data_IF_012539261142
#
_entry.id   IF_012539261142
#
_cell.length_a   1.000
_cell.length_b   1.000
_cell.length_c   1.000
_cell.angle_alpha   90.00
_cell.angle_beta   90.00
_cell.angle_gamma   90.00
#
_symmetry.space_group_name_H-M   'P 1'
#
loop_
_entity.id
_entity.type
_entity.pdbx_description
1 polymer ?
#
# COMPACT_ATOMS: atom_id res chain seq x y z
N UNK A 1 1.65 54.15 37.93
CA UNK A 1 0.48 53.26 37.77
C UNK A 1 0.60 52.92 36.60
N UNK A 2 1.50 51.36 35.76
CA UNK A 2 0.80 50.81 34.72
C UNK A 2 0.87 49.56 35.02
N UNK A 3 -0.59 49.42 34.34
CA UNK A 3 -0.74 47.60 34.59
C UNK A 3 -2.14 47.45 33.85
N UNK A 4 -2.23 47.55 32.70
CA UNK A 4 -2.38 46.42 32.15
C UNK A 4 -4.73 45.69 31.62
N UNK A 5 -4.97 46.54 30.47
CA UNK A 5 -5.97 46.63 30.35
C UNK A 5 -6.40 44.57 29.96
N UNK A 6 -7.10 44.07 30.79
CA UNK A 6 -7.42 42.52 29.94
C UNK A 6 -8.59 42.83 28.91
N UNK A 7 -7.88 42.82 28.08
CA UNK A 7 -8.48 42.73 26.86
C UNK A 7 -9.03 40.58 26.66
N UNK A 8 -10.56 40.86 26.84
CA UNK A 8 -11.53 39.75 26.74
C UNK A 8 -11.07 39.42 25.23
N UNK A 9 -10.18 38.40 24.67
CA UNK A 9 -10.44 37.86 23.11
C UNK A 9 -10.92 36.90 23.55
N UNK A 10 -11.50 36.85 22.20
CA UNK A 10 -12.92 35.49 22.35
C UNK A 10 -11.99 34.06 21.86
N UNK A 11 -11.98 33.06 23.02
CA UNK A 11 -11.39 31.81 22.61
C UNK A 11 -11.70 31.23 21.48
N UNK A 12 -11.35 31.36 20.30
CA UNK A 12 -12.04 30.08 19.47
C UNK A 12 -11.18 28.84 19.08
N UNK A 13 -11.80 27.92 20.25
CA UNK A 13 -11.19 26.40 20.03
C UNK A 13 -11.99 26.01 18.16
N UNK A 14 -11.04 26.04 17.31
CA UNK A 14 -10.94 26.01 16.18
C UNK A 14 -11.07 23.61 16.30
N UNK A 15 -12.05 23.63 16.38
CA UNK A 15 -12.45 21.94 16.45
C UNK A 15 -12.12 21.90 14.74
N UNK A 16 -11.21 21.16 14.95
CA UNK A 16 -10.50 21.13 13.36
C UNK A 16 -11.22 19.72 13.15
N UNK A 17 -12.27 19.38 12.25
CA UNK A 17 -12.83 18.61 11.39
C UNK A 17 -11.91 17.48 11.76
N UNK A 18 -11.54 16.03 12.47
CA UNK A 18 -10.41 15.20 12.12
C UNK A 18 -11.27 14.28 10.84
N UNK A 19 -11.17 15.12 9.82
CA UNK A 19 -11.38 13.74 8.47
C UNK A 19 -11.02 12.64 8.72
N UNK A 20 -11.47 12.20 9.16
CA UNK A 20 -11.33 10.66 9.12
C UNK A 20 -11.04 10.38 7.62
N UNK A 21 -9.39 10.41 7.71
CA UNK A 21 -9.23 10.11 5.95
C UNK A 21 -9.97 8.35 5.74
N UNK A 22 -11.20 8.27 5.29
CA UNK A 22 -11.65 6.50 5.15
C UNK A 22 -10.30 6.06 3.99
N UNK A 23 -8.95 5.45 4.13
CA UNK A 23 -8.03 5.06 3.52
C UNK A 23 -8.96 3.99 2.89
N UNK A 24 -9.60 4.40 1.71
CA UNK A 24 -10.07 3.83 0.35
C UNK A 24 -8.50 2.17 0.42
N UNK A 25 -9.22 2.00 1.30
CA UNK A 25 -8.26 -0.17 1.63
C UNK A 25 -9.32 -0.26 0.51
N UNK A 26 -8.26 -1.15 -0.80
CA UNK A 26 -9.08 -1.69 -1.61
C UNK A 26 -9.14 -2.98 -1.16
N UNK A 27 -9.66 -3.52 -1.86
CA UNK A 27 -10.37 -5.51 -1.53
C UNK A 27 -9.19 -5.67 -0.97
N UNK A 28 -9.49 -6.67 0.71
CA UNK A 28 -8.66 -6.96 1.48
C UNK A 28 -8.12 -8.55 0.67
N UNK A 29 -7.34 -9.07 0.83
CA UNK A 29 -6.27 -10.10 0.50
C UNK A 29 -5.25 -10.60 1.25
N UNK A 30 -5.91 -11.80 1.80
CA UNK A 30 -5.18 -12.82 2.08
C UNK A 30 -3.54 -13.22 2.17
N UNK A 31 -2.46 -13.61 2.82
CA UNK A 31 -1.26 -13.69 2.34
C UNK A 31 -0.49 -14.54 3.50
N UNK A 32 0.10 -15.82 3.33
CA UNK A 32 0.51 -16.03 4.49
C UNK A 32 2.23 -16.34 4.12
N UNK A 33 2.62 -15.88 3.05
CA UNK A 33 3.82 -15.43 2.64
C UNK A 33 4.33 -13.87 2.64
N UNK A 34 4.98 -13.35 1.80
CA UNK A 34 5.14 -12.30 0.61
C UNK A 34 4.21 -11.60 0.05
N UNK A 35 3.80 -10.54 0.82
CA UNK A 35 2.44 -9.66 0.09
C UNK A 35 2.45 -8.59 -0.54
N UNK A 36 2.42 -8.44 -1.97
CA UNK A 36 3.03 -7.58 -2.49
C UNK A 36 1.32 -6.95 -3.33
N UNK A 37 2.34 -5.78 -4.01
CA UNK A 37 1.09 -5.21 -4.86
C UNK A 37 1.65 -4.88 -5.95
N UNK A 38 1.00 -5.68 -7.33
CA UNK A 38 1.59 -5.98 -8.60
C UNK A 38 1.14 -5.20 -9.80
N UNK A 39 1.69 -3.90 -10.31
CA UNK A 39 1.22 -3.38 -11.35
C UNK A 39 1.50 -4.16 -12.85
N UNK A 40 0.51 -4.69 -13.63
CA UNK A 40 0.51 -5.64 -14.62
C UNK A 40 0.90 -4.96 -16.30
N UNK A 41 2.23 -4.95 -16.68
CA UNK A 41 2.36 -4.40 -18.22
C UNK A 41 2.22 -5.37 -19.12
N UNK A 42 0.75 -5.96 -19.54
CA UNK A 42 0.60 -6.97 -20.36
C UNK A 42 0.76 -6.22 -21.69
N UNK A 43 1.59 -5.04 -22.20
CA UNK A 43 1.58 -4.97 -23.47
C UNK A 43 2.99 -5.60 -24.05
N UNK A 44 3.96 -5.91 -23.26
CA UNK A 44 5.18 -6.15 -23.63
C UNK A 44 5.50 -7.89 -23.55
N UNK A 45 6.35 -8.71 -23.81
CA UNK A 45 6.41 -9.96 -24.10
C UNK A 45 8.19 -10.68 -23.54
N UNK A 46 8.52 -10.87 -22.28
CA UNK A 46 7.45 -11.76 -21.23
C UNK A 46 7.12 -10.16 -20.51
N UNK A 47 5.86 -10.57 -20.57
CA UNK A 47 4.99 -9.29 -19.49
C UNK A 47 5.91 -9.03 -17.90
N UNK A 48 5.61 -7.71 -17.80
CA UNK A 48 6.07 -7.30 -16.42
C UNK A 48 5.57 -6.61 -15.21
N UNK A 49 5.50 -6.61 -13.87
CA UNK A 49 5.71 -6.70 -13.09
C UNK A 49 6.13 -5.63 -12.11
N UNK A 50 5.61 -4.58 -11.90
CA UNK A 50 6.10 -3.84 -11.31
C UNK A 50 5.59 -3.59 -9.89
N UNK A 51 6.54 -4.23 -8.77
CA UNK A 51 6.01 -4.35 -7.51
C UNK A 51 5.77 -2.77 -6.72
N UNK A 52 5.29 -3.05 -5.69
CA UNK A 52 4.51 -2.30 -4.76
C UNK A 52 3.98 -2.94 -2.91
N UNK A 53 5.14 -2.23 -1.94
CA UNK A 53 4.26 -2.55 -0.82
C UNK A 53 2.64 -2.67 -0.67
N UNK A 54 2.24 -4.18 0.05
CA UNK A 54 1.23 -4.31 0.50
C UNK A 54 1.01 -3.28 1.65
N UNK A 55 -0.16 -2.46 2.02
CA UNK A 55 -0.29 -2.20 3.52
C UNK A 55 -0.96 -2.98 4.04
N UNK A 56 -0.40 -3.51 5.80
CA UNK A 56 -1.44 -3.77 6.65
C UNK A 56 -1.93 -2.84 7.06
N UNK A 57 -3.81 -3.36 6.82
CA UNK A 57 -5.16 -2.60 7.46
C UNK A 57 -4.80 -2.64 9.19
N UNK A 58 -4.94 -1.49 9.77
CA UNK A 58 -4.97 -1.61 11.44
C UNK A 58 -6.23 -2.58 11.16
N UNK A 59 -6.46 -3.41 12.25
CA UNK A 59 -7.78 -3.92 13.16
C UNK A 59 -8.50 -5.40 12.31
N UNK A 60 -7.40 -5.11 11.07
CA UNK A 60 -7.42 -6.84 10.18
C UNK A 60 -6.71 -7.91 10.91
N UNK A 61 -7.15 -9.09 10.77
CA UNK A 61 -6.42 -10.45 11.66
C UNK A 61 -5.19 -10.22 10.92
N UNK A 62 -4.36 -10.99 11.75
CA UNK A 62 -2.82 -10.93 11.07
C UNK A 62 -2.55 -11.73 9.98
N UNK A 63 -2.21 -11.46 8.78
CA UNK A 63 -2.13 -11.96 7.36
C UNK A 63 -2.92 -11.55 6.45
N UNK A 64 -3.88 -10.16 6.63
CA UNK A 64 -4.71 -9.39 5.97
C UNK A 64 -4.10 -8.30 5.44
N UNK A 65 -3.51 -8.16 4.04
CA UNK A 65 -3.23 -6.77 3.35
C UNK A 65 -4.33 -5.93 2.61
N UNK A 66 -3.58 -5.15 2.14
CA UNK A 66 -4.52 -4.29 1.29
C UNK A 66 -3.51 -3.25 0.26
N UNK A 67 -4.02 -3.59 -1.29
CA UNK A 67 -3.31 -2.71 -2.31
C UNK A 67 -4.16 -1.55 -2.09
N UNK A 68 -3.89 -0.11 -2.11
CA UNK A 68 -4.24 1.11 -1.83
C UNK A 68 -4.55 1.74 -3.12
N UNK A 69 -5.61 2.06 -3.56
CA UNK A 69 -5.69 2.76 -5.13
C UNK A 69 -6.41 1.19 -6.05
N UNK A 70 -7.49 0.22 -6.01
CA UNK A 70 -7.73 -0.42 -6.96
C UNK A 70 -8.19 0.05 -8.15
N UNK A 71 -7.69 1.16 -8.99
CA UNK A 71 -8.33 1.50 -10.10
C UNK A 71 -7.08 1.36 -11.05
N UNK A 72 -7.33 0.24 -12.06
CA UNK A 72 -6.54 0.04 -13.03
C UNK A 72 -5.82 -1.72 -12.91
N UNK A 73 -4.91 -1.89 -14.12
CA UNK A 73 -4.17 -3.08 -14.26
C UNK A 73 -3.47 -3.63 -12.55
N UNK A 74 -3.76 -3.58 -11.03
CA UNK A 74 -2.97 -3.49 -9.90
C UNK A 74 -3.72 -4.52 -9.81
N UNK A 75 -2.89 -5.79 -9.30
CA UNK A 75 -3.38 -7.31 -8.45
C UNK A 75 -2.75 -7.03 -7.63
N UNK A 76 -3.04 -8.32 -6.72
CA UNK A 76 -2.64 -8.94 -5.18
C UNK A 76 -1.58 -9.53 -5.61
N UNK A 77 -0.85 -10.10 -4.80
CA UNK A 77 0.44 -11.15 -4.69
C UNK A 77 1.20 -11.19 -4.02
N UNK A 78 1.20 -12.87 -3.92
CA UNK A 78 1.56 -13.47 -3.34
C UNK A 78 2.79 -13.87 -3.44
N UNK A 79 3.74 -14.10 -2.70
CA UNK A 79 5.34 -15.00 -3.35
C UNK A 79 5.37 -15.77 -2.65
N UNK A 80 6.03 -16.79 -2.60
CA UNK A 80 6.83 -17.74 -1.79
C UNK A 80 8.51 -17.14 -1.06
N UNK A 81 9.15 -17.04 -2.06
CA UNK A 81 10.39 -16.36 -2.22
C UNK A 81 10.48 -14.24 -1.81
N UNK A 82 11.20 -13.74 -1.01
CA UNK A 82 11.26 -12.47 -1.13
C UNK A 82 12.22 -11.72 -2.45
N UNK A 83 10.96 -10.63 -2.86
CA UNK A 83 11.38 -10.45 -4.35
C UNK A 83 12.78 -9.59 -4.24
N UNK A 84 13.27 -8.92 -2.86
CA UNK A 84 13.96 -7.93 -3.04
C UNK A 84 13.47 -6.53 -2.90
N UNK A 85 11.97 -6.15 -3.17
CA UNK A 85 11.39 -4.76 -2.94
C UNK A 85 11.67 -3.95 -1.74
N UNK A 86 12.38 -4.16 -0.62
CA UNK A 86 13.08 -3.74 0.48
C UNK A 86 14.47 -3.02 0.18
N UNK A 87 15.07 -3.14 -0.53
CA UNK A 87 16.06 -3.23 -1.38
C UNK A 87 15.83 -2.24 -2.01
N UNK A 88 15.14 -2.19 -3.15
CA UNK A 88 14.60 -1.43 -4.28
C UNK A 88 14.50 -0.36 -3.68
N UNK A 89 13.43 -0.27 -2.98
CA UNK A 89 12.80 1.29 -2.13
C UNK A 89 14.30 1.85 -1.47
N UNK A 90 14.75 1.41 -0.69
CA UNK A 90 15.83 1.78 -0.32
C UNK A 90 16.57 2.25 -0.91
N UNK A 91 17.20 2.06 -2.36
CA UNK A 91 17.69 2.96 -3.31
C UNK A 91 17.06 3.20 -4.38
N UNK A 92 16.05 3.64 -3.84
CA UNK A 92 15.13 4.39 -4.46
C UNK A 92 14.81 4.25 -5.71
N UNK A 93 14.41 2.69 -6.17
CA UNK A 93 14.43 2.11 -7.48
C UNK A 93 13.19 1.54 -7.60
N UNK A 94 12.09 1.34 -8.38
CA UNK A 94 11.25 0.46 -8.73
C UNK A 94 11.95 -0.91 -8.84
N UNK A 95 11.15 -1.72 -8.34
CA UNK A 95 11.63 -3.24 -8.30
C UNK A 95 10.41 -3.71 -9.83
N UNK A 96 10.89 -4.56 -10.67
CA UNK A 96 10.34 -4.54 -11.64
C UNK A 96 10.96 -5.96 -12.20
N UNK A 97 10.46 -7.18 -12.09
CA UNK A 97 10.14 -8.17 -12.47
C UNK A 97 9.79 -8.86 -13.84
N UNK A 98 9.75 -10.00 -14.75
CA UNK A 98 9.01 -10.33 -15.75
C UNK A 98 8.60 -11.61 -15.52
N UNK A 99 7.40 -11.63 -16.31
CA UNK A 99 6.85 -13.24 -15.77
C UNK A 99 7.71 -14.29 -15.04
N UNK A 100 8.65 -14.70 -15.97
CA UNK A 100 9.45 -16.00 -15.31
C UNK A 100 10.19 -15.46 -14.23
N UNK A 101 10.11 -14.46 -14.13
CA UNK A 101 10.87 -14.14 -12.69
C UNK A 101 9.57 -14.50 -11.73
N UNK A 102 8.24 -13.42 -11.96
CA UNK A 102 7.49 -13.66 -11.33
C UNK A 102 6.60 -15.07 -10.56
N UNK A 103 6.37 -16.23 -11.73
CA UNK A 103 5.89 -17.44 -11.42
C UNK A 103 6.80 -18.41 -10.78
N UNK A 104 8.27 -18.39 -11.50
CA UNK A 104 9.14 -19.70 -11.27
C UNK A 104 10.26 -18.74 -10.54
N UNK A 105 10.78 -17.89 -10.30
CA UNK A 105 11.82 -17.23 -9.18
C UNK A 105 11.62 -17.46 -8.03
N UNK A 106 10.71 -16.29 -7.94
CA UNK A 106 9.83 -15.98 -6.52
C UNK A 106 8.31 -16.62 -6.04
N UNK A 107 8.04 -17.68 -7.12
CA UNK A 107 6.74 -18.26 -6.94
C UNK A 107 5.65 -17.85 -6.77
N UNK A 108 5.34 -16.34 -7.41
CA UNK A 108 4.38 -15.14 -7.05
C UNK A 108 3.00 -16.04 -7.77
N UNK A 109 1.86 -15.75 -6.67
CA UNK A 109 0.35 -15.90 -7.10
C UNK A 109 -0.88 -14.88 -7.11
N UNK A 110 -1.18 -14.79 -8.08
CA UNK A 110 -2.17 -13.57 -8.22
C UNK A 110 -3.33 -13.75 -7.19
N UNK A 111 -3.04 -12.87 -6.30
CA UNK A 111 -4.49 -13.23 -5.48
C UNK A 111 -5.96 -12.36 -5.48
N UNK A 112 -7.09 -12.74 -5.71
CA UNK A 112 -8.22 -12.34 -5.77
C UNK A 112 -8.17 -11.41 -4.23
N UNK A 113 -8.57 -10.64 -3.91
CA UNK A 113 -9.06 -9.47 -3.29
C UNK A 113 -10.67 -9.70 -2.49
N UNK A 114 -11.41 -9.94 -1.50
CA UNK A 114 -12.36 -9.78 -0.62
C UNK A 114 -12.60 -8.37 -0.45
N UNK A 115 -13.97 -8.17 -0.46
CA UNK A 115 -14.93 -7.13 0.14
C UNK A 115 -15.14 -7.06 1.75
#
# INVERSE_FOLDING_TARGET
MQFLGISKGPLVVFMLPIVACVANTGPLFECSTYPYCVKKDISVSPMKYTFAPAGQTLGALTGTWSCPGVNGNIANACCVHPTGLKDAMKHKHPLILNSDQFYNTFQCTEVEGHK
#
